data_IF_482063726238
#
_entry.id   IF_482063726238
#
_cell.length_a   1.000
_cell.length_b   1.000
_cell.length_c   1.000
_cell.angle_alpha   90.00
_cell.angle_beta   90.00
_cell.angle_gamma   90.00
#
_symmetry.space_group_name_H-M   'P 1'
#
loop_
_entity.id
_entity.type
_entity.pdbx_description
1 polymer ?
#
# COMPACT_ATOMS: atom_id res chain seq x y z
N UNK A 1 0.03 14.89 -9.86
CA UNK A 1 -0.34 14.48 -8.91
C UNK A 1 -1.64 13.63 -9.61
N UNK A 2 -1.35 12.21 -9.60
CA UNK A 2 -2.20 11.39 -10.15
C UNK A 2 -3.67 11.57 -9.88
N UNK A 3 -4.48 11.56 -10.55
CA UNK A 3 -6.12 11.55 -9.80
C UNK A 3 -6.28 10.14 -9.56
N UNK A 4 -6.44 9.71 -8.31
CA UNK A 4 -7.15 8.33 -7.63
C UNK A 4 -8.68 8.48 -7.31
N UNK A 5 -9.22 9.38 -8.08
CA UNK A 5 -11.09 9.17 -7.68
C UNK A 5 -11.45 8.13 -8.32
N UNK A 6 -11.02 7.84 -9.31
CA UNK A 6 -12.10 6.39 -10.09
C UNK A 6 -10.93 5.03 -9.70
N UNK A 7 -10.26 4.98 -8.82
CA UNK A 7 -9.55 3.65 -8.28
C UNK A 7 -10.29 3.14 -7.51
N UNK A 8 -10.75 1.64 -7.51
CA UNK A 8 -11.32 1.16 -6.34
C UNK A 8 -10.54 1.34 -4.83
N UNK A 9 -11.78 1.67 -4.19
CA UNK A 9 -10.99 1.80 -3.01
C UNK A 9 -11.72 0.93 -2.00
N UNK A 10 -10.93 0.19 -0.94
CA UNK A 10 -11.12 -1.22 -0.35
C UNK A 10 -10.96 -1.01 0.85
N UNK A 11 -11.93 -0.90 2.03
CA UNK A 11 -11.76 -0.75 3.43
C UNK A 11 -10.74 -1.86 4.09
N UNK A 12 -9.49 -1.43 4.58
CA UNK A 12 -8.66 -2.96 5.33
C UNK A 12 -9.64 -3.55 5.79
N UNK A 13 -9.64 -4.77 6.15
CA UNK A 13 -9.89 -5.82 6.92
C UNK A 13 -8.90 -6.94 7.08
N UNK A 14 -8.51 -7.14 8.67
CA UNK A 14 -8.02 -8.59 8.68
C UNK A 14 -8.72 -9.81 8.47
N UNK A 15 -9.01 -10.07 7.37
CA UNK A 15 -9.38 -11.26 6.57
C UNK A 15 -8.56 -11.87 5.39
N UNK A 16 -8.98 -13.12 5.68
CA UNK A 16 -8.65 -13.64 4.13
C UNK A 16 -9.53 -13.18 2.71
N UNK A 17 -10.75 -12.55 2.91
CA UNK A 17 -11.36 -12.26 1.55
C UNK A 17 -10.53 -11.24 1.28
N UNK A 18 -10.76 -9.91 1.92
CA UNK A 18 -10.32 -9.25 1.86
C UNK A 18 -8.70 -8.84 0.78
N UNK A 19 -7.87 -9.91 1.46
CA UNK A 19 -6.34 -9.78 1.46
C UNK A 19 -6.29 -10.45 0.15
N UNK A 20 -7.55 -11.57 -0.49
CA UNK A 20 -7.20 -12.65 -1.70
C UNK A 20 -7.97 -11.66 -2.48
N UNK A 21 -8.65 -10.32 -2.15
CA UNK A 21 -9.49 -9.81 -3.35
C UNK A 21 -8.25 -8.65 -3.65
N UNK A 22 -7.58 -8.04 -2.99
CA UNK A 22 -5.91 -7.29 -2.74
C UNK A 22 -5.24 -7.94 -3.66
N UNK A 23 -5.03 -9.13 -3.59
CA UNK A 23 -3.92 -10.07 -4.66
C UNK A 23 -4.60 -10.45 -5.78
N UNK A 24 -5.93 -10.51 -5.95
CA UNK A 24 -6.35 -10.84 -7.39
C UNK A 24 -6.46 -9.70 -8.51
N UNK A 25 -6.49 -8.32 -7.69
CA UNK A 25 -6.22 -6.81 -8.17
C UNK A 25 -4.96 -6.83 -9.02
N UNK A 26 -3.91 -6.75 -7.51
CA UNK A 26 -2.63 -6.93 -8.08
C UNK A 26 -1.70 -8.12 -9.29
N UNK A 27 -2.12 -9.53 -8.60
CA UNK A 27 -2.11 -10.19 -9.99
C UNK A 27 -2.72 -9.98 -11.22
N UNK A 28 -3.72 -8.92 -11.38
CA UNK A 28 -4.31 -8.34 -12.83
C UNK A 28 -3.79 -6.96 -13.17
N UNK A 29 -2.53 -6.38 -12.55
CA UNK A 29 -2.32 -5.29 -12.86
C UNK A 29 -3.29 -4.04 -12.33
N UNK A 30 -4.09 -4.36 -11.74
CA UNK A 30 -5.18 -2.75 -11.65
C UNK A 30 -4.89 -2.41 -10.36
N UNK A 31 -5.25 -1.16 -10.33
CA UNK A 31 -4.49 0.16 -9.15
C UNK A 31 -5.52 0.07 -8.38
N UNK A 32 -5.17 -0.46 -7.15
CA UNK A 32 -6.45 -0.29 -5.90
C UNK A 32 -5.50 0.47 -4.70
N UNK A 33 -6.76 1.01 -3.74
CA UNK A 33 -6.68 1.70 -2.56
C UNK A 33 -6.95 1.29 -1.60
N UNK A 34 -5.51 0.80 -0.77
CA UNK A 34 -6.56 0.77 0.40
C UNK A 34 -6.82 2.05 1.70
N UNK A 35 -7.90 1.79 2.32
CA UNK A 35 -8.49 2.36 3.07
C UNK A 35 -8.22 2.08 4.43
N UNK A 36 -7.07 2.61 4.67
CA UNK A 36 -6.56 2.24 6.56
C UNK A 36 -7.23 2.27 7.91
N UNK A 37 -7.53 1.54 8.72
CA UNK A 37 -8.33 2.14 10.48
C UNK A 37 -7.52 3.15 11.01
N UNK A 38 -8.02 4.17 11.61
CA UNK A 38 -7.80 5.04 12.20
C UNK A 38 -6.55 4.91 12.94
N UNK A 39 -6.36 3.75 13.86
CA UNK A 39 -4.81 3.35 14.47
C UNK A 39 -3.63 2.98 13.38
N UNK A 40 -3.98 3.14 12.42
CA UNK A 40 -2.79 2.36 11.54
C UNK A 40 -1.95 3.65 11.52
N UNK A 41 -0.69 2.94 11.77
CA UNK A 41 0.48 4.03 11.71
C UNK A 41 1.18 3.83 10.72
N UNK A 42 1.45 4.88 9.95
CA UNK A 42 2.20 5.68 8.76
C UNK A 42 3.65 5.77 8.82
N UNK A 43 4.18 5.83 9.68
CA UNK A 43 5.97 5.70 10.24
C UNK A 43 6.70 4.99 9.04
N UNK A 44 7.08 5.83 8.46
CA UNK A 44 8.02 4.93 7.01
C UNK A 44 9.19 5.82 7.23
N UNK A 45 10.73 4.81 6.57
CA UNK A 45 11.73 5.43 6.55
C UNK A 45 11.52 5.78 5.11
N UNK A 46 11.83 6.79 4.80
CA UNK A 46 11.76 7.33 2.94
C UNK A 46 13.29 6.63 2.51
N UNK A 47 13.78 6.91 2.74
CA UNK A 47 15.72 6.39 2.27
C UNK A 47 15.46 4.34 2.22
N UNK A 48 15.08 4.04 3.34
CA UNK A 48 14.99 2.45 2.84
C UNK A 48 13.85 1.71 2.24
N UNK A 49 12.70 2.75 2.16
CA UNK A 49 11.49 2.38 1.31
C UNK A 49 11.71 2.78 -0.10
N UNK A 50 13.03 4.03 -0.36
CA UNK A 50 13.00 4.21 -1.56
C UNK A 50 11.80 5.00 -2.37
N UNK A 51 11.21 5.62 -1.16
CA UNK A 51 10.38 7.16 -1.44
C UNK A 51 10.63 7.94 -1.89
N UNK A 52 9.80 8.74 -2.87
CA UNK A 52 9.86 10.32 -2.99
C UNK A 52 9.24 10.80 -2.11
N UNK A 53 9.23 11.82 -1.37
CA UNK A 53 8.08 12.72 -0.77
C UNK A 53 7.87 13.82 -1.29
N UNK A 54 6.69 13.22 -1.44
CA UNK A 54 5.78 14.56 -2.45
C UNK A 54 4.61 15.53 -0.99
N UNK A 55 5.20 16.86 -0.88
CA UNK A 55 4.26 17.50 0.42
C UNK A 55 3.85 16.29 1.45
N UNK A 56 2.47 16.05 1.77
CA UNK A 56 2.50 15.08 2.52
C UNK A 56 1.83 13.93 2.15
N UNK A 57 2.65 13.32 0.98
CA UNK A 57 2.47 11.72 0.18
C UNK A 57 3.71 11.21 -0.06
N UNK A 58 4.08 10.05 0.54
CA UNK A 58 5.36 9.37 0.11
C UNK A 58 4.77 8.62 -1.46
N UNK A 59 5.53 8.51 -2.20
CA UNK A 59 5.03 8.14 -3.85
C UNK A 59 6.41 7.13 -4.27
N UNK A 60 6.05 6.68 -5.22
CA UNK A 60 6.91 5.64 -5.37
C UNK A 60 7.83 4.29 -4.92
N UNK A 61 7.15 4.33 -3.64
CA UNK A 61 7.91 3.74 -2.89
C UNK A 61 8.15 2.10 -3.20
N UNK A 62 8.99 1.38 -2.99
CA UNK A 62 9.76 0.30 -2.67
C UNK A 62 8.40 -0.82 -2.14
N UNK A 63 7.83 -1.99 -3.22
CA UNK A 63 6.13 -2.36 -2.22
C UNK A 63 6.82 -3.51 -1.50
N UNK A 64 8.11 -3.98 -1.80
CA UNK A 64 8.53 -4.99 -0.58
C UNK A 64 9.24 -4.48 0.89
N UNK A 65 9.71 -3.87 0.86
CA UNK A 65 9.90 -2.73 1.87
C UNK A 65 9.02 -1.87 2.41
N UNK A 66 8.47 -1.03 2.35
CA UNK A 66 7.19 -0.03 2.66
C UNK A 66 6.60 -0.98 2.97
N UNK A 67 5.93 -2.18 2.73
CA UNK A 67 4.72 -2.69 3.11
C UNK A 67 4.96 -3.97 4.21
N UNK A 68 6.58 -4.40 4.21
CA UNK A 68 7.43 -5.26 5.21
C UNK A 68 7.44 -4.51 6.28
N UNK A 69 7.93 -2.98 6.54
CA UNK A 69 7.77 -2.17 7.56
C UNK A 69 6.56 -1.78 8.25
N UNK A 70 5.51 -1.26 7.11
CA UNK A 70 4.36 -1.01 7.92
C UNK A 70 3.78 -2.32 8.33
N UNK A 71 3.74 -3.27 7.94
CA UNK A 71 3.47 -4.61 8.62
C UNK A 71 4.06 -4.88 10.13
N UNK A 72 5.02 -4.79 9.92
CA UNK A 72 5.99 -4.70 11.21
C UNK A 72 5.37 -3.85 12.50
N UNK A 73 5.13 -2.56 11.91
CA UNK A 73 5.00 -0.94 13.22
C UNK A 73 2.85 -1.90 13.27
N UNK A 74 2.92 -2.23 12.27
CA UNK A 74 0.95 -2.24 13.07
C UNK A 74 0.52 -3.90 12.63
N UNK A 75 1.72 -4.88 13.10
CA UNK A 75 1.45 -6.29 13.55
C UNK A 75 0.25 -6.58 12.72
N UNK A 76 0.50 -6.56 11.33
CA UNK A 76 -0.37 -7.28 10.30
C UNK A 76 0.50 -7.69 9.37
N UNK A 77 0.61 -9.14 9.68
CA UNK A 77 1.99 -9.32 8.37
C UNK A 77 1.00 -9.51 6.80
N UNK A 78 0.09 -9.19 6.85
CA UNK A 78 -0.90 -9.87 5.63
C UNK A 78 -0.35 -8.94 4.60
N UNK A 79 0.16 -7.86 5.17
CA UNK A 79 0.96 -6.40 4.22
C UNK A 79 2.25 -6.96 3.88
N UNK A 80 3.08 -7.99 4.05
CA UNK A 80 4.47 -8.25 3.76
C UNK A 80 3.79 -9.26 2.49
N UNK A 81 2.98 -9.77 2.76
CA UNK A 81 2.84 -10.59 1.21
C UNK A 81 1.23 -10.05 0.09
N UNK A 82 0.99 -8.72 0.69
CA UNK A 82 0.90 -8.01 -0.71
C UNK A 82 1.99 -6.99 -1.24
N UNK A 83 2.72 -6.79 -0.67
CA UNK A 83 4.26 -5.98 -0.77
C UNK A 83 4.95 -6.99 -1.89
N UNK A 84 4.89 -8.47 -1.40
CA UNK A 84 5.57 -9.66 -2.45
C UNK A 84 4.94 -9.48 -3.68
N UNK A 85 3.56 -9.19 -3.73
CA UNK A 85 2.58 -9.40 -5.19
C UNK A 85 2.76 -8.13 -5.58
N UNK A 86 3.00 -7.25 -4.97
CA UNK A 86 3.21 -5.49 -5.43
C UNK A 86 4.27 -5.70 -6.59
N UNK A 87 5.68 -6.18 -6.19
CA UNK A 87 6.47 -6.01 -6.67
C UNK A 87 7.03 -6.55 -7.30
N UNK A 88 6.47 -8.58 -7.42
CA UNK A 88 6.51 -9.64 -8.16
C UNK A 88 6.01 -9.04 -9.65
N UNK A 89 4.64 -8.05 -9.37
CA UNK A 89 3.48 -7.54 -10.59
C UNK A 89 4.39 -6.07 -11.22
N UNK A 90 5.80 -5.71 -10.64
CA UNK A 90 6.13 -4.70 -10.98
C UNK A 90 5.59 -3.09 -11.02
N UNK A 91 4.54 -3.20 -9.55
CA UNK A 91 3.97 -2.73 -9.09
C UNK A 91 5.01 -1.70 -8.23
N UNK A 92 4.42 -0.04 -7.69
CA UNK A 92 4.77 1.12 -7.10
C UNK A 92 3.76 1.49 -6.02
N UNK A 93 3.66 1.92 -4.75
CA UNK A 93 2.57 2.36 -3.77
C UNK A 93 3.23 3.76 -3.52
N UNK A 94 2.16 4.30 -3.48
CA UNK A 94 1.67 5.62 -2.82
C UNK A 94 1.25 5.03 -1.66
N UNK A 95 1.53 6.82 -0.33
CA UNK A 95 1.11 6.24 0.78
C UNK A 95 0.66 7.71 1.21
N UNK A 96 -0.32 8.40 1.62
CA UNK A 96 -1.22 9.45 2.16
C UNK A 96 -1.38 9.06 3.73
N UNK A 97 -0.69 9.84 4.21
CA UNK A 97 -1.56 9.54 5.69
C UNK A 97 -2.03 10.16 6.29
N UNK A 98 -2.67 11.47 5.67
CA UNK A 98 -3.75 12.17 5.66
C UNK A 98 -5.00 11.71 5.43
N UNK A 99 -4.96 10.85 4.39
CA UNK A 99 -6.26 9.71 3.83
C UNK A 99 -6.78 8.69 4.71
N UNK A 100 -5.28 8.19 5.00
CA UNK A 100 -4.93 6.92 5.91
C UNK A 100 -4.87 6.07 4.52
N UNK A 101 -4.54 6.28 3.12
CA UNK A 101 -4.61 5.37 1.99
C UNK A 101 -3.03 4.86 1.53
N UNK A 102 -3.44 3.54 1.27
CA UNK A 102 -2.15 2.55 0.34
C UNK A 102 -2.58 2.60 -0.38
N UNK A 103 -1.86 3.46 -1.85
CA UNK A 103 -2.45 3.30 -3.11
C UNK A 103 -1.77 2.26 -3.93
N UNK A 104 -1.60 0.99 -4.53
CA UNK A 104 -0.95 0.38 -5.45
C UNK A 104 -1.09 0.58 -6.71
N UNK A 105 -0.40 0.70 -7.58
CA UNK A 105 -0.67 1.36 -9.06
C UNK A 105 0.59 0.83 -9.91
N UNK A 106 0.99 0.65 -11.31
CA UNK A 106 2.02 0.91 -12.11
C UNK A 106 2.71 2.51 -11.97
#
# INVERSE_FOLDING_TARGET
>A
MRDHSNIPKLDWQDDKATVARIKSQIMREEPVVLIMTDDFKFDLDLETCGCRQESDLLIDCEPGSALSMLAKLNAIPALDDIGSAAKVAGLVIDIDSNQKQIIIHD
#
